data_IF_653812765527
#
_entry.id   IF_653812765527
#
_cell.length_a   1.000
_cell.length_b   1.000
_cell.length_c   1.000
_cell.angle_alpha   90.00
_cell.angle_beta   90.00
_cell.angle_gamma   90.00
#
_symmetry.space_group_name_H-M   'P 1'
#
loop_
_entity.id
_entity.type
_entity.pdbx_description
1 polymer ?
#
# COMPACT_ATOMS: atom_id res chain seq x y z
N UNK A 1 -7.55 -4.66 16.10
CA UNK A 1 -6.22 -4.67 14.95
C UNK A 1 -7.32 -3.36 14.04
N UNK A 2 -6.51 -2.65 13.77
CA UNK A 2 -5.98 -1.32 12.61
C UNK A 2 -6.15 -1.96 11.02
N UNK A 3 -7.73 -1.69 10.44
CA UNK A 3 -7.14 -2.26 8.86
C UNK A 3 -6.75 -1.19 8.14
N UNK A 4 -6.02 -1.60 7.27
CA UNK A 4 -5.56 -0.54 6.26
C UNK A 4 -5.16 -0.98 5.30
N UNK A 5 -5.83 -0.30 4.19
CA UNK A 5 -6.04 -0.63 2.59
C UNK A 5 -4.83 -0.60 1.82
N UNK A 6 -4.47 -1.01 0.96
CA UNK A 6 -3.36 -1.02 0.14
C UNK A 6 -3.91 -1.10 -1.32
N UNK A 7 -3.21 -0.83 -2.45
CA UNK A 7 -3.10 -1.11 -4.17
C UNK A 7 -2.36 -2.58 -3.57
N UNK A 8 -3.11 -3.56 -4.26
CA UNK A 8 -2.97 -4.49 -4.13
C UNK A 8 -3.08 -5.50 -5.82
N UNK A 9 -2.51 -6.55 -6.16
CA UNK A 9 -2.43 -7.53 -5.24
C UNK A 9 -1.34 -7.93 -4.25
N UNK A 10 -1.47 -9.24 -3.26
CA UNK A 10 -0.46 -9.00 -2.24
C UNK A 10 1.22 -9.27 -3.18
N UNK A 11 2.17 -9.11 -2.52
CA UNK A 11 3.50 -9.07 -3.21
C UNK A 11 3.87 -7.54 -4.49
N UNK A 12 2.52 -6.83 -3.94
CA UNK A 12 3.38 -5.30 -4.72
C UNK A 12 4.29 -4.80 -4.10
N UNK A 13 4.73 -3.23 -5.01
CA UNK A 13 5.16 -2.42 -3.89
C UNK A 13 4.25 -1.77 -3.03
N UNK A 14 3.35 -1.51 -2.97
CA UNK A 14 2.36 -0.71 -1.75
C UNK A 14 2.48 -2.02 -0.61
N UNK A 15 2.16 -3.23 -0.73
CA UNK A 15 2.20 -3.96 0.31
C UNK A 15 3.37 -3.87 1.16
N UNK A 16 4.82 -4.45 0.28
CA UNK A 16 6.04 -3.37 0.76
C UNK A 16 6.15 -2.34 1.75
N UNK A 17 5.59 -1.35 0.90
CA UNK A 17 5.60 0.07 1.45
C UNK A 17 4.74 0.26 3.36
N UNK A 18 3.37 -0.56 3.26
CA UNK A 18 3.33 -0.99 4.23
C UNK A 18 3.55 -2.02 5.12
N UNK A 19 4.37 -2.63 5.27
CA UNK A 19 5.33 -3.31 5.63
C UNK A 19 6.23 -2.47 6.19
N UNK A 20 6.54 -1.65 5.54
CA UNK A 20 7.74 -0.99 5.90
C UNK A 20 7.45 0.12 6.59
N UNK A 21 6.46 0.79 6.95
CA UNK A 21 6.02 1.30 7.65
C UNK A 21 5.27 0.94 8.82
N UNK A 22 4.62 -0.53 8.97
CA UNK A 22 4.53 -1.09 9.74
C UNK A 22 6.06 -1.53 10.92
N UNK A 23 6.86 -1.83 10.25
CA UNK A 23 7.87 -2.46 10.74
C UNK A 23 9.18 -1.17 11.75
N UNK A 24 8.91 -0.08 10.76
CA UNK A 24 9.52 1.23 11.43
C UNK A 24 8.42 2.60 12.22
N UNK A 25 7.62 1.70 12.53
CA UNK A 25 6.74 2.18 14.00
C UNK A 25 6.19 2.95 13.57
N UNK A 26 5.90 3.65 12.09
CA UNK A 26 5.56 4.64 11.14
C UNK A 26 3.98 4.76 11.31
N UNK A 27 3.26 3.62 11.91
CA UNK A 27 1.73 3.75 11.57
C UNK A 27 1.30 4.42 13.17
N UNK A 28 0.31 5.10 13.16
CA UNK A 28 0.07 5.65 14.50
C UNK A 28 -0.77 4.69 15.05
N UNK A 29 -1.30 4.63 16.54
CA UNK A 29 -1.87 3.54 17.26
C UNK A 29 -1.70 1.98 17.42
N UNK A 30 -2.72 1.55 17.14
CA UNK A 30 -1.95 -0.59 17.46
C UNK A 30 -0.92 -1.06 16.77
N UNK A 31 -0.54 -1.76 17.42
CA UNK A 31 0.64 -2.38 16.53
C UNK A 31 0.01 -3.66 15.74
N UNK A 32 -1.10 -3.93 16.22
CA UNK A 32 -2.12 -4.98 15.46
C UNK A 32 -2.22 -4.09 14.02
N UNK A 33 -1.93 -4.81 12.47
CA UNK A 33 -2.41 -4.28 11.23
C UNK A 33 -3.09 -5.22 10.81
N UNK A 34 -4.44 -5.37 10.22
CA UNK A 34 -4.90 -5.71 9.20
C UNK A 34 -4.78 -5.48 7.94
N UNK A 35 -3.83 -6.54 7.08
CA UNK A 35 -3.72 -5.71 5.86
C UNK A 35 -4.80 -5.79 4.78
N UNK A 36 -5.04 -5.08 3.97
CA UNK A 36 -6.16 -5.60 2.65
C UNK A 36 -6.08 -4.68 1.94
N UNK A 37 -6.07 -5.94 0.60
CA UNK A 37 -5.67 -5.72 -0.43
C UNK A 37 -6.98 -5.06 -1.78
N UNK A 38 -6.51 -4.00 -2.35
CA UNK A 38 -7.46 -3.64 -2.93
C UNK A 38 -7.62 -3.50 -4.50
N UNK A 39 -8.06 -3.13 -5.35
CA UNK A 39 -7.52 -3.42 -6.22
C UNK A 39 -7.70 -1.61 -6.97
N UNK A 40 -7.41 -0.59 -6.73
CA UNK A 40 -7.13 0.14 -7.06
C UNK A 40 -6.78 1.76 -5.58
N UNK A 41 -5.65 2.35 -5.86
CA UNK A 41 -5.36 3.35 -5.00
C UNK A 41 -6.45 4.07 -4.29
N UNK A 42 -7.18 4.67 -5.47
CA UNK A 42 -9.25 5.30 -5.27
C UNK A 42 -9.81 4.61 -4.02
N UNK A 43 -9.87 3.50 -4.74
CA UNK A 43 -10.61 2.27 -3.50
C UNK A 43 -9.88 2.43 -2.33
N UNK A 44 -8.82 2.25 -2.39
CA UNK A 44 -8.18 2.65 -1.18
C UNK A 44 -8.06 3.38 0.15
N UNK A 45 -8.09 4.89 -0.85
CA UNK A 45 -8.43 6.18 0.04
C UNK A 45 -9.97 6.12 0.13
N UNK A 46 -10.74 5.93 -0.81
CA UNK A 46 -12.15 5.50 -1.09
C UNK A 46 -13.13 4.91 0.76
N UNK A 47 -12.39 3.65 0.84
CA UNK A 47 -12.98 3.19 2.00
C UNK A 47 -12.28 3.60 3.40
N UNK A 48 -11.23 4.87 3.37
CA UNK A 48 -10.87 5.76 4.50
C UNK A 48 -12.21 6.52 4.88
N UNK A 49 -12.22 6.82 3.67
CA UNK A 49 -13.35 8.37 3.63
C UNK A 49 -14.63 7.35 3.76
N UNK A 50 -15.09 6.47 4.05
CA UNK A 50 -16.12 5.80 4.05
C UNK A 50 -16.10 5.52 5.83
N UNK A 51 -15.12 5.46 5.87
CA UNK A 51 -15.10 4.79 7.52
C UNK A 51 -14.96 3.29 7.34
N UNK A 52 -14.43 2.54 6.02
CA UNK A 52 -14.51 1.00 6.09
C UNK A 52 -13.23 0.46 6.42
N UNK A 53 -12.16 1.35 6.86
CA UNK A 53 -10.68 1.25 6.79
C UNK A 53 -10.19 2.33 7.51
N UNK A 54 -9.08 2.41 8.53
CA UNK A 54 -8.28 3.09 9.38
C UNK A 54 -7.67 4.08 8.46
N UNK A 55 -6.84 3.51 7.25
CA UNK A 55 -5.65 3.91 6.89
C UNK A 55 -5.21 3.35 5.51
N UNK A 56 -5.10 4.15 4.55
CA UNK A 56 -5.06 3.62 3.44
C UNK A 56 -3.03 3.79 2.75
N UNK A 57 -2.77 2.70 2.64
CA UNK A 57 -0.88 3.10 2.29
C UNK A 57 -0.96 3.23 0.26
N UNK A 58 -0.81 3.98 -0.33
CA UNK A 58 -0.92 4.53 -1.91
C UNK A 58 0.19 5.06 -2.20
N UNK A 59 0.51 4.27 -3.08
CA UNK A 59 1.63 5.17 -4.34
C UNK A 59 1.25 6.71 -4.36
N UNK A 60 2.26 7.94 -3.74
CA UNK A 60 2.02 9.15 -4.54
C UNK A 60 2.86 9.39 -5.68
N UNK A 61 3.89 8.97 -5.77
CA UNK A 61 4.94 9.38 -6.88
C UNK A 61 6.14 8.25 -7.02
N UNK A 62 6.62 8.62 -8.42
CA UNK A 62 7.61 7.48 -8.82
C UNK A 62 8.36 8.10 -9.35
N UNK A 63 9.93 8.09 -9.18
CA UNK A 63 11.12 8.68 -9.74
C UNK A 63 11.26 8.62 -11.36
N UNK A 64 10.75 7.99 -11.81
CA UNK A 64 10.58 7.71 -13.07
C UNK A 64 9.56 8.24 -14.02
N UNK A 65 8.69 7.96 -13.55
CA UNK A 65 7.23 8.68 -14.32
C UNK A 65 6.27 9.84 -13.12
N UNK A 66 6.96 10.31 -12.18
CA UNK A 66 6.76 11.71 -11.37
C UNK A 66 5.20 10.94 -11.14
N UNK A 67 4.47 12.06 -10.78
CA UNK A 67 3.12 11.86 -9.58
C UNK A 67 2.36 11.00 -10.07
N UNK A 68 1.65 10.16 -8.91
CA UNK A 68 0.42 8.91 -9.35
C UNK A 68 -0.93 9.84 -9.30
N UNK A 69 -1.07 10.02 -10.39
CA UNK A 69 -2.13 10.99 -11.14
C UNK A 69 -3.58 10.47 -10.25
N UNK A 70 -3.76 8.94 -10.33
CA UNK A 70 -4.89 8.68 -9.22
C UNK A 70 -4.83 8.59 -7.99
N UNK A 71 -3.92 8.89 -6.90
CA UNK A 71 -3.99 8.95 -5.80
C UNK A 71 -4.24 10.76 -5.44
N UNK A 72 -3.62 11.04 -6.48
CA UNK A 72 -3.68 12.93 -6.32
C UNK A 72 -5.06 13.39 -6.72
N UNK A 73 -5.93 12.68 -7.40
CA UNK A 73 -6.86 13.10 -8.04
C UNK A 73 -8.20 12.61 -6.94
N UNK A 74 -7.96 11.75 -6.52
CA UNK A 74 -8.68 10.66 -4.86
C UNK A 74 -8.14 11.65 -3.96
N UNK A 75 -7.19 12.17 -3.61
CA UNK A 75 -7.02 13.16 -2.47
C UNK A 75 -7.81 14.75 -2.74
N UNK A 76 -7.70 15.02 -3.75
CA UNK A 76 -8.59 16.42 -4.47
C UNK A 76 -9.88 16.37 -4.08
N UNK A 77 -10.79 15.38 -4.42
CA UNK A 77 -12.27 15.39 -4.25
C UNK A 77 -12.44 14.62 -3.02
N UNK A 78 -13.77 14.53 -2.47
CA UNK A 78 -14.93 13.61 -1.09
C UNK A 78 -14.38 13.92 0.10
N UNK A 79 -14.47 13.36 0.89
CA UNK A 79 -13.93 13.83 2.55
C UNK A 79 -12.83 14.13 2.49
N UNK A 80 -11.88 14.66 3.07
CA UNK A 80 -11.18 15.66 3.15
C UNK A 80 -9.92 14.29 3.92
N UNK A 81 -8.96 13.73 3.26
CA UNK A 81 -8.07 12.87 4.45
C UNK A 81 -7.09 13.58 4.80
N UNK A 82 -5.94 12.93 5.79
CA UNK A 82 -4.90 13.96 6.08
C UNK A 82 -3.62 12.44 5.80
N UNK A 83 -2.53 13.15 5.19
CA UNK A 83 -1.32 12.25 5.30
C UNK A 83 -0.53 12.46 6.60
N UNK A 84 -0.70 11.21 7.06
CA UNK A 84 0.67 11.32 8.16
C UNK A 84 1.75 10.47 8.49
N UNK A 85 2.30 9.67 6.94
CA UNK A 85 3.59 8.88 7.14
C UNK A 85 3.45 8.67 5.80
N UNK A 86 4.79 9.03 5.60
CA UNK A 86 5.26 8.73 3.88
C UNK A 86 6.28 7.67 4.22
N UNK A 87 6.78 6.91 2.74
CA UNK A 87 7.89 6.21 3.15
C UNK A 87 8.26 6.46 1.70
N UNK A 88 10.03 6.51 1.73
CA UNK A 88 10.46 5.97 -0.05
C UNK A 88 10.87 4.77 0.29
N UNK A 89 10.30 3.65 -1.35
CA UNK A 89 10.79 2.53 -1.39
C UNK A 89 11.96 2.35 -2.16
N UNK A 90 12.93 1.76 -2.34
CA UNK A 90 14.14 1.62 -3.36
C UNK A 90 13.75 0.24 -3.94
N UNK A 91 13.04 0.69 -5.51
CA UNK A 91 12.34 -0.21 -6.46
C UNK A 91 13.54 -0.90 -6.95
N UNK A 92 13.18 -2.64 -7.09
CA UNK A 92 13.77 -3.71 -7.68
C UNK A 92 13.15 -5.03 -8.02
N UNK A 93 13.95 -4.88 -9.20
CA UNK A 93 12.64 -6.12 -9.82
C UNK A 93 13.80 -7.21 -9.71
N UNK A 94 13.04 -8.71 -9.45
CA UNK A 94 13.64 -10.01 -9.71
C UNK A 94 12.94 -10.88 -10.83
N UNK A 95 13.75 -11.72 -11.52
CA UNK A 95 13.14 -13.13 -12.29
C UNK A 95 13.10 -13.87 -11.41
N UNK A 96 11.67 -14.33 -11.12
CA UNK A 96 11.32 -15.52 -10.65
C UNK A 96 11.70 -16.44 -11.92
N UNK A 97 11.79 -17.88 -11.46
CA UNK A 97 11.39 -19.35 -12.02
C UNK A 97 10.52 -20.02 -11.12
N UNK A 98 9.77 -20.74 -12.11
CA UNK A 98 8.73 -22.01 -11.29
C UNK A 98 9.87 -22.50 -10.42
N UNK A 99 9.80 -23.18 -8.99
CA UNK A 99 10.72 -24.14 -8.60
C UNK A 99 10.64 -25.16 -9.51
N UNK A 100 12.07 -25.66 -9.59
CA UNK A 100 12.68 -27.20 -10.39
C UNK A 100 11.72 -28.26 -9.29
N UNK A 101 11.10 -29.30 -9.72
CA UNK A 101 10.40 -30.32 -8.92
C UNK A 101 11.68 -30.55 -8.55
N UNK A 102 11.36 -31.30 -7.27
CA UNK A 102 12.20 -32.06 -6.74
C UNK A 102 12.68 -33.33 -7.12
N UNK A 103 14.20 -33.76 -7.73
CA UNK A 103 14.84 -34.74 -8.03
C UNK A 103 14.08 -36.13 -7.45
N UNK A 104 13.05 -36.90 -7.71
CA UNK A 104 12.91 -38.68 -7.58
C UNK A 104 11.62 -38.53 -6.53
N UNK A 105 10.55 -37.75 -6.86
CA UNK A 105 9.05 -37.41 -6.43
C UNK A 105 8.00 -37.80 -7.90
#
# INVERSE_FOLDING_TARGET
MQRITYLGPEGTFSEAALITLRTTGRIPGSSEVEPVSVASARDALVQVQAGDADYACVPIESSLEGPVVPTLDTLAVGAPLQIFAETVLPVSFTIAVRRAPRPGM
#
